data_IF_902925359386
#
_entry.id   IF_902925359386
#
_cell.length_a   1.000
_cell.length_b   1.000
_cell.length_c   1.000
_cell.angle_alpha   90.00
_cell.angle_beta   90.00
_cell.angle_gamma   90.00
#
_symmetry.space_group_name_H-M   'P 1'
#
loop_
_entity.id
_entity.type
_entity.pdbx_description
1 polymer ?
#
# COMPACT_ATOMS: atom_id res chain seq x y z
N UNK A 1 -9.10 -16.48 10.69
CA UNK A 1 -10.15 -16.18 9.66
C UNK A 1 -10.17 -14.31 9.27
N UNK A 2 -10.30 -14.00 8.20
CA UNK A 2 -9.62 -12.93 7.25
C UNK A 2 -10.80 -12.11 7.56
N UNK A 3 -10.16 -10.51 8.47
CA UNK A 3 -11.54 -10.05 8.49
C UNK A 3 -11.53 -8.63 7.36
N UNK A 4 -12.95 -8.76 6.62
CA UNK A 4 -12.73 -7.56 5.48
C UNK A 4 -13.16 -6.61 5.98
N UNK A 5 -12.35 -5.65 5.69
CA UNK A 5 -13.14 -4.12 6.31
C UNK A 5 -13.82 -3.29 5.50
N UNK A 6 -15.17 -3.44 5.57
CA UNK A 6 -15.94 -2.79 4.22
C UNK A 6 -16.22 -1.50 5.03
N UNK A 7 -15.21 -0.66 4.47
CA UNK A 7 -15.05 0.51 4.64
C UNK A 7 -15.59 1.40 3.51
N UNK A 8 -16.52 2.31 3.87
CA UNK A 8 -16.88 3.21 2.78
C UNK A 8 -16.17 3.84 2.55
N UNK A 9 -15.98 4.25 1.23
CA UNK A 9 -14.90 4.92 0.08
C UNK A 9 -14.52 6.77 0.68
N UNK A 10 -14.63 6.57 2.17
CA UNK A 10 -14.98 8.42 2.44
C UNK A 10 -13.65 9.20 1.93
N UNK A 11 -12.53 8.55 1.61
CA UNK A 11 -11.01 9.42 1.50
C UNK A 11 -11.08 10.61 0.59
N UNK A 12 -12.09 10.73 -0.03
CA UNK A 12 -12.32 12.03 -0.31
C UNK A 12 -12.74 13.18 0.31
N UNK A 13 -13.98 12.61 0.99
CA UNK A 13 -14.29 13.57 2.27
C UNK A 13 -13.26 14.06 2.94
N UNK A 14 -12.49 13.04 3.22
CA UNK A 14 -11.35 13.31 4.61
C UNK A 14 -10.26 13.86 4.12
N UNK A 15 -9.94 13.60 2.84
CA UNK A 15 -8.70 14.91 1.91
C UNK A 15 -9.00 15.81 1.81
N UNK A 16 -11.23 16.23 1.88
CA UNK A 16 -11.08 17.88 1.68
C UNK A 16 -11.31 18.21 3.06
N UNK A 17 -11.35 17.88 4.02
CA UNK A 17 -11.48 18.15 5.37
C UNK A 17 -9.29 18.16 5.78
N UNK A 18 -8.55 17.54 5.52
CA UNK A 18 -7.51 17.66 5.72
C UNK A 18 -6.77 19.03 4.96
N UNK A 19 -7.17 19.21 3.90
CA UNK A 19 -6.86 20.71 3.19
C UNK A 19 -7.30 22.17 3.91
N UNK A 20 -8.88 21.69 4.37
CA UNK A 20 -9.54 22.97 5.18
C UNK A 20 -9.14 22.98 6.58
N UNK A 21 -8.62 21.59 7.03
CA UNK A 21 -7.46 22.36 8.24
C UNK A 21 -6.45 22.89 8.07
N UNK A 22 -5.80 22.45 6.75
CA UNK A 22 -4.29 23.38 7.01
C UNK A 22 -4.74 24.04 6.12
N UNK A 23 -5.40 24.81 5.28
CA UNK A 23 -6.04 26.45 5.13
C UNK A 23 -6.17 27.15 6.40
N UNK A 24 -6.79 26.60 6.86
CA UNK A 24 -7.32 27.23 8.96
C UNK A 24 -5.86 27.10 9.04
N UNK A 25 -5.15 26.19 9.36
CA UNK A 25 -3.98 26.40 10.12
C UNK A 25 -3.02 27.51 9.92
N UNK A 26 -3.02 27.89 8.78
CA UNK A 26 -1.82 29.05 8.01
C UNK A 26 -2.97 29.80 8.20
N UNK A 27 -3.90 29.98 8.05
CA UNK A 27 -4.84 31.45 8.17
C UNK A 27 -4.98 31.98 9.69
N UNK A 28 -5.08 30.82 10.55
CA UNK A 28 -4.69 30.81 12.23
C UNK A 28 -3.67 31.20 12.71
N UNK A 29 -2.60 30.92 12.29
CA UNK A 29 -1.03 31.25 12.38
C UNK A 29 -0.79 32.56 12.00
N UNK A 30 -1.32 33.30 10.70
CA UNK A 30 -1.05 34.64 9.71
C UNK A 30 -1.88 35.60 10.76
N UNK A 31 -3.07 34.99 11.82
CA UNK A 31 -3.46 35.59 12.28
C UNK A 31 -3.15 35.93 13.83
N UNK A 32 -2.75 35.36 14.17
CA UNK A 32 -1.81 35.27 15.75
C UNK A 32 -0.76 36.43 15.83
N UNK A 33 -0.15 36.49 14.64
CA UNK A 33 1.06 36.87 14.54
C UNK A 33 0.62 38.88 14.20
N UNK A 34 -0.40 38.84 13.02
CA UNK A 34 -0.60 40.16 12.88
C UNK A 34 -1.88 40.87 13.47
N UNK A 35 -2.53 40.24 14.04
CA UNK A 35 -3.63 40.83 14.44
C UNK A 35 -3.97 40.58 16.03
N UNK A 36 -3.39 39.84 16.63
CA UNK A 36 -3.37 39.84 18.30
C UNK A 36 -2.69 41.02 19.17
N UNK A 37 -3.30 41.96 19.85
CA UNK A 37 -2.36 42.21 20.17
C UNK A 37 -1.89 42.00 21.84
N UNK A 38 -2.34 41.37 22.03
CA UNK A 38 -2.04 40.12 23.69
C UNK A 38 -1.49 39.40 23.19
N UNK A 39 0.08 39.51 24.09
CA UNK A 39 1.00 38.83 23.64
C UNK A 39 0.81 36.89 24.40
N UNK A 40 -0.11 37.21 25.28
CA UNK A 40 -0.02 35.52 25.68
C UNK A 40 -1.11 34.86 24.61
N UNK A 41 -2.24 35.76 24.42
CA UNK A 41 -3.53 35.55 23.59
C UNK A 41 -2.55 34.74 21.86
N UNK A 42 -1.01 35.65 21.82
CA UNK A 42 -0.58 34.84 20.35
C UNK A 42 0.28 34.09 20.36
N UNK A 43 1.05 34.02 21.73
CA UNK A 43 1.53 32.65 21.84
C UNK A 43 0.37 31.58 21.88
N UNK A 44 -0.59 31.16 22.17
CA UNK A 44 -1.61 30.24 22.74
C UNK A 44 -2.41 29.87 21.03
N UNK A 45 -2.13 31.11 20.20
CA UNK A 45 -2.31 30.70 18.87
C UNK A 45 -1.49 30.38 17.76
N UNK A 46 -0.60 30.72 17.76
CA UNK A 46 0.38 30.39 17.22
C UNK A 46 1.10 28.27 17.70
N UNK A 47 0.98 28.44 18.67
CA UNK A 47 1.31 27.14 19.35
C UNK A 47 0.02 25.59 18.94
N UNK A 48 -1.50 26.34 18.95
CA UNK A 48 -2.64 26.00 18.63
C UNK A 48 -2.57 25.35 16.94
N UNK A 49 -2.31 26.29 16.38
CA UNK A 49 -2.03 26.38 14.41
C UNK A 49 -0.85 25.35 14.09
N UNK A 50 0.19 25.58 14.90
CA UNK A 50 1.23 24.09 14.82
C UNK A 50 0.98 23.08 15.17
N UNK A 51 0.18 23.13 16.58
CA UNK A 51 -0.62 21.66 16.40
C UNK A 51 -1.32 20.85 15.64
N UNK A 52 -2.28 21.91 14.75
CA UNK A 52 -3.51 21.55 13.99
C UNK A 52 -2.59 21.02 12.38
N UNK A 53 -1.58 22.19 12.23
CA UNK A 53 -0.53 21.78 11.30
C UNK A 53 -0.25 20.56 10.91
N UNK A 54 0.51 19.83 12.30
CA UNK A 54 1.46 18.85 12.68
C UNK A 54 0.22 17.71 12.59
N UNK A 55 -1.15 17.67 12.94
CA UNK A 55 -2.01 17.03 13.15
C UNK A 55 -2.74 16.39 11.93
N UNK A 56 -2.48 17.71 10.79
CA UNK A 56 -3.39 17.37 9.61
C UNK A 56 -2.31 17.09 8.83
N UNK A 57 -0.83 16.81 8.64
CA UNK A 57 0.38 16.18 7.87
C UNK A 57 0.13 14.94 8.30
N UNK A 58 0.21 14.36 9.82
CA UNK A 58 0.18 12.92 10.13
C UNK A 58 -0.99 12.19 9.22
N UNK A 59 -2.35 12.89 9.05
CA UNK A 59 -4.26 12.25 8.86
C UNK A 59 -3.58 12.27 7.53
N UNK A 60 -2.34 12.63 6.76
CA UNK A 60 -2.19 12.16 4.99
C UNK A 60 -2.08 10.84 5.17
N UNK A 61 -1.22 10.34 5.99
CA UNK A 61 -0.19 8.71 6.19
C UNK A 61 -1.76 8.20 6.04
N UNK A 62 -2.68 8.13 6.36
CA UNK A 62 -4.17 7.43 6.58
C UNK A 62 -4.71 7.29 5.34
N UNK A 63 -4.62 8.01 4.38
CA UNK A 63 -5.13 7.81 2.60
C UNK A 63 -4.67 6.69 2.34
N UNK A 64 -5.41 6.29 1.61
CA UNK A 64 -4.93 4.79 0.91
C UNK A 64 -5.80 4.38 -0.27
N UNK A 65 -5.10 3.98 -1.87
CA UNK A 65 -5.88 4.01 -2.38
C UNK A 65 -5.83 2.49 -2.46
N UNK A 66 -6.40 1.67 -2.95
CA UNK A 66 -6.67 0.24 -3.65
C UNK A 66 -6.96 0.60 -5.37
N UNK A 67 -7.01 -0.42 -5.84
CA UNK A 67 -7.29 -0.46 -7.32
C UNK A 67 -7.86 -1.93 -7.59
N UNK A 68 -8.98 -1.79 -8.52
CA UNK A 68 -9.40 -3.25 -9.03
C UNK A 68 -8.87 -4.46 -8.81
N UNK A 69 -9.15 -5.32 -8.09
CA UNK A 69 -8.09 -6.65 -8.50
C UNK A 69 -6.72 -6.43 -7.17
N UNK A 70 -7.11 -5.68 -6.37
CA UNK A 70 -6.05 -5.59 -5.52
C UNK A 70 -6.55 -5.28 -3.86
N UNK A 71 -5.74 -6.01 -3.01
CA UNK A 71 -5.66 -5.95 -1.97
C UNK A 71 -5.09 -5.27 -1.02
N UNK A 72 -5.32 -4.84 0.16
CA UNK A 72 -4.53 -4.22 1.30
C UNK A 72 -4.64 -4.74 2.50
N UNK A 73 -3.49 -5.60 3.32
CA UNK A 73 -3.82 -6.26 4.33
C UNK A 73 -3.11 -5.11 5.11
N UNK A 74 -3.44 -4.74 5.89
CA UNK A 74 -3.23 -3.77 7.03
C UNK A 74 -3.31 -3.77 8.84
N UNK A 75 -1.54 -3.89 9.09
CA UNK A 75 -1.36 -4.13 10.78
C UNK A 75 -1.30 -3.03 11.21
N UNK A 76 -1.44 -2.68 12.66
CA UNK A 76 -1.67 -1.57 13.69
C UNK A 76 -0.25 -1.99 14.77
N UNK A 77 0.90 -1.22 14.83
CA UNK A 77 1.73 -1.60 15.50
C UNK A 77 1.68 -3.21 15.76
N UNK A 78 1.94 -4.35 14.84
CA UNK A 78 2.44 -5.87 14.48
C UNK A 78 0.66 -6.20 14.86
N UNK A 79 -0.11 -5.92 15.02
CA UNK A 79 -1.41 -6.61 15.35
C UNK A 79 -1.83 -6.38 13.50
N UNK A 80 -3.01 -7.54 13.09
CA UNK A 80 -3.93 -7.31 12.15
C UNK A 80 -5.08 -7.01 12.21
N UNK A 81 -5.39 -5.65 11.63
CA UNK A 81 -6.42 -4.58 11.78
C UNK A 81 -7.55 -4.94 10.75
N UNK A 82 -7.30 -5.64 9.59
CA UNK A 82 -8.07 -6.28 8.47
C UNK A 82 -7.31 -5.78 7.18
N UNK A 83 -7.98 -6.43 5.92
CA UNK A 83 -8.03 -6.45 4.73
C UNK A 83 -8.83 -5.59 4.16
N UNK A 84 -8.22 -4.76 3.20
CA UNK A 84 -9.50 -3.99 1.78
C UNK A 84 -9.04 -4.69 0.38
N UNK A 85 -10.42 -5.12 -0.04
CA UNK A 85 -10.52 -5.94 -0.83
C UNK A 85 -11.07 -4.94 -2.22
N UNK A 86 -12.08 -4.16 -1.47
CA UNK A 86 -12.94 -3.15 -2.92
C UNK A 86 -12.12 -2.16 -3.64
N UNK A 87 -12.53 -2.24 -4.94
CA UNK A 87 -10.85 -0.77 -5.46
C UNK A 87 -11.68 0.68 -4.80
N UNK A 88 -11.37 1.46 -4.06
CA UNK A 88 -11.62 2.91 -3.73
C UNK A 88 -10.72 3.42 -3.19
N UNK A 89 -10.75 4.89 -2.67
CA UNK A 89 -9.74 5.70 -2.00
C UNK A 89 -10.88 5.74 -0.42
N UNK A 90 -9.44 5.44 0.08
CA UNK A 90 -10.34 4.86 1.82
C UNK A 90 -9.45 5.94 2.73
N UNK A 91 -9.83 6.11 3.69
CA UNK A 91 -9.25 6.67 4.80
C UNK A 91 -9.14 5.62 5.89
N UNK A 92 -7.63 5.28 6.72
CA UNK A 92 -7.66 4.33 7.39
C UNK A 92 -6.60 4.81 8.76
N UNK A 93 -6.83 4.36 9.73
CA UNK A 93 -6.06 4.93 10.69
C UNK A 93 -4.56 5.44 10.32
N UNK A 94 -3.81 6.52 10.33
CA UNK A 94 -2.77 7.05 9.71
C UNK A 94 -1.33 6.14 9.82
N UNK A 95 -1.58 5.79 11.29
CA UNK A 95 -0.69 4.79 11.92
C UNK A 95 -0.67 3.20 11.53
N UNK A 96 -1.37 2.75 10.81
CA UNK A 96 -1.38 1.71 10.20
C UNK A 96 -0.82 1.32 8.81
N UNK A 97 0.10 0.53 8.35
CA UNK A 97 0.95 -0.06 7.94
C UNK A 97 0.27 -1.34 6.96
N UNK A 98 0.63 -1.36 5.27
CA UNK A 98 0.34 -2.02 4.25
C UNK A 98 1.09 -3.02 4.43
N UNK A 99 1.00 -4.47 4.44
CA UNK A 99 2.39 -5.68 4.69
C UNK A 99 1.69 -6.31 3.50
N UNK A 100 2.79 -7.11 2.75
CA UNK A 100 3.35 -7.58 2.16
C UNK A 100 4.65 -8.28 1.59
N UNK A 101 4.65 -9.78 2.44
CA UNK A 101 5.89 -10.41 2.15
C UNK A 101 6.88 -10.51 0.88
N UNK A 102 5.68 -10.67 -0.05
CA UNK A 102 6.17 -10.95 -1.39
C UNK A 102 6.69 -10.53 -2.17
N UNK A 103 6.50 -8.68 -1.50
CA UNK A 103 6.16 -8.03 -2.33
C UNK A 103 7.99 -8.16 -3.45
N UNK A 104 8.89 -8.08 -2.61
CA UNK A 104 10.14 -8.33 -3.28
C UNK A 104 10.57 -9.37 -3.98
N UNK A 105 9.98 -10.14 -4.28
CA UNK A 105 9.45 -11.30 -4.90
C UNK A 105 9.74 -11.55 -6.05
N UNK A 106 10.29 -11.77 -7.30
CA UNK A 106 9.98 -12.11 -9.16
C UNK A 106 9.84 -13.55 -9.39
N UNK A 107 8.79 -13.94 -9.64
CA UNK A 107 9.06 -15.74 -10.35
C UNK A 107 8.59 -15.52 -11.74
N UNK A 108 9.16 -14.76 -12.14
CA UNK A 108 8.57 -14.67 -14.08
C UNK A 108 7.45 -14.83 -14.24
N UNK A 109 6.78 -14.67 -13.68
CA UNK A 109 5.36 -14.80 -14.32
C UNK A 109 4.41 -13.55 -15.34
N UNK A 110 3.30 -13.72 -15.58
CA UNK A 110 2.75 -13.36 -17.07
C UNK A 110 2.37 -11.76 -15.73
N UNK A 111 2.21 -11.73 -14.53
CA UNK A 111 1.48 -10.52 -13.82
C UNK A 111 2.92 -9.85 -13.26
N UNK A 112 4.24 -10.00 -13.04
CA UNK A 112 5.65 -9.73 -12.93
C UNK A 112 6.12 -9.13 -14.31
N UNK A 113 5.18 -7.87 -14.36
CA UNK A 113 5.41 -6.60 -15.73
C UNK A 113 6.92 -6.30 -15.30
N UNK A 114 8.45 -7.05 -15.85
CA UNK A 114 9.09 -5.85 -15.92
C UNK A 114 8.91 -4.72 -16.62
N UNK A 115 9.46 -3.72 -15.30
CA UNK A 115 9.25 -2.68 -15.63
C UNK A 115 10.83 -1.98 -15.36
N UNK A 116 11.59 -2.99 -15.29
CA UNK A 116 13.08 -3.13 -15.26
C UNK A 116 14.20 -2.16 -16.24
N UNK A 117 13.54 -1.70 -17.65
CA UNK A 117 14.36 -1.32 -18.46
C UNK A 117 14.55 0.38 -18.55
N UNK A 118 13.83 0.77 -17.19
CA UNK A 118 14.02 2.40 -17.27
C UNK A 118 15.53 2.39 -16.35
N UNK A 119 16.37 3.52 -17.01
CA UNK A 119 17.62 3.25 -16.37
C UNK A 119 17.33 4.22 -14.95
N UNK A 120 16.94 4.18 -14.43
CA UNK A 120 16.77 5.48 -13.18
C UNK A 120 17.93 6.14 -12.91
N UNK A 121 18.23 7.23 -13.32
CA UNK A 121 18.99 8.52 -13.20
C UNK A 121 19.23 8.66 -11.86
N UNK A 122 20.53 8.44 -11.09
CA UNK A 122 20.94 9.05 -9.44
C UNK A 122 20.24 9.99 -9.44
N UNK A 123 19.14 10.62 -9.05
CA UNK A 123 18.12 11.49 -8.37
C UNK A 123 16.81 11.40 -7.61
N UNK A 124 16.25 10.13 -8.05
CA UNK A 124 14.63 10.13 -7.59
C UNK A 124 14.67 9.78 -6.44
N UNK A 125 15.32 9.52 -5.10
CA UNK A 125 15.03 9.06 -4.12
C UNK A 125 13.28 8.79 -3.56
N UNK A 126 12.87 9.84 -4.06
CA UNK A 126 11.21 9.97 -3.36
C UNK A 126 10.30 9.44 -4.29
N UNK A 127 10.64 9.14 -5.75
CA UNK A 127 10.08 7.99 -6.57
C UNK A 127 10.00 6.45 -5.79
N UNK A 128 10.78 6.00 -5.35
CA UNK A 128 11.07 4.89 -5.55
C UNK A 128 10.55 4.44 -4.00
N UNK A 129 10.46 5.04 -3.16
CA UNK A 129 9.53 5.25 -1.76
C UNK A 129 8.09 5.33 -2.05
N UNK A 130 7.64 6.16 -3.60
CA UNK A 130 5.99 6.19 -3.86
C UNK A 130 5.95 4.37 -4.18
N UNK A 131 7.04 3.94 -5.19
CA UNK A 131 6.99 2.44 -5.87
C UNK A 131 6.87 1.36 -4.53
N UNK A 132 8.05 1.73 -4.02
CA UNK A 132 7.64 0.79 -2.92
C UNK A 132 6.17 0.45 -1.79
N UNK A 133 5.49 1.38 -1.94
CA UNK A 133 4.29 2.08 -1.28
C UNK A 133 3.50 0.76 -2.35
N UNK A 134 3.69 1.03 -3.54
CA UNK A 134 2.54 0.37 -4.59
C UNK A 134 2.88 -1.61 -4.33
N UNK A 135 4.09 -1.88 -4.04
CA UNK A 135 4.68 -3.21 -3.61
C UNK A 135 3.96 -3.74 -2.33
N UNK A 136 3.14 -2.89 -2.08
CA UNK A 136 2.66 -3.34 -0.87
C UNK A 136 1.06 -3.90 -0.82
N UNK A 137 0.62 -3.56 -2.42
CA UNK A 137 -0.56 -3.98 -2.62
C UNK A 137 -0.61 -5.94 -2.67
N UNK A 138 -1.75 -6.79 -2.61
CA UNK A 138 -1.84 -7.71 -3.26
C UNK A 138 -2.16 -8.29 -4.46
N UNK A 139 -2.23 -8.64 -5.71
CA UNK A 139 -2.88 -8.97 -6.45
C UNK A 139 -3.61 -10.10 -6.63
N UNK A 140 -5.21 -9.78 -6.47
CA UNK A 140 -6.17 -10.63 -6.25
C UNK A 140 -6.21 -11.40 -8.00
N UNK A 141 -6.24 -11.05 -9.02
CA UNK A 141 -5.73 -11.34 -10.05
C UNK A 141 -5.11 -12.85 -10.59
N UNK A 142 -5.59 -13.33 -11.83
CA UNK A 142 -5.03 -14.84 -11.89
C UNK A 142 -3.89 -14.65 -12.49
N UNK A 143 -2.61 -15.55 -12.13
CA UNK A 143 -1.42 -15.32 -12.23
C UNK A 143 -1.47 -16.46 -12.80
N UNK A 144 0.04 -16.60 -14.06
CA UNK A 144 0.06 -17.94 -14.85
C UNK A 144 1.96 -17.99 -14.45
N UNK A 145 2.32 -19.23 -13.64
CA UNK A 145 3.74 -19.48 -13.62
C UNK A 145 3.72 -20.84 -14.51
N UNK A 146 4.74 -20.26 -15.81
CA UNK A 146 5.12 -21.32 -16.44
C UNK A 146 6.78 -21.71 -16.20
N UNK A 147 6.71 -23.28 -16.00
CA UNK A 147 8.30 -23.49 -16.22
C UNK A 147 8.63 -24.21 -17.57
N UNK A 148 9.67 -23.49 -18.15
CA UNK A 148 10.66 -23.86 -18.90
C UNK A 148 10.30 -25.20 -19.15
N UNK A 149 10.41 -25.97 -20.59
CA UNK A 149 10.17 -27.23 -21.22
C UNK A 149 11.19 -27.47 -20.78
N UNK A 150 11.33 -28.87 -19.90
CA UNK A 150 12.34 -30.04 -19.33
C UNK A 150 12.24 -31.34 -20.15
N UNK A 151 13.30 -31.59 -20.40
CA UNK A 151 13.04 -33.26 -20.88
C UNK A 151 13.72 -34.16 -20.13
N UNK A 152 12.49 -35.26 -20.27
CA UNK A 152 12.41 -36.38 -18.95
C UNK A 152 12.47 -37.51 -20.20
N UNK A 153 12.85 -38.54 -19.56
CA UNK A 153 12.76 -40.01 -19.87
C UNK A 153 11.79 -41.00 -19.38
N UNK A 154 10.63 -41.62 -20.20
CA UNK A 154 9.97 -42.08 -19.58
C UNK A 154 9.92 -43.30 -18.93
N UNK A 155 9.02 -44.79 -18.66
CA UNK A 155 9.30 -45.58 -17.67
C UNK A 155 9.75 -46.16 -19.21
N UNK A 156 10.15 -46.60 -20.46
CA UNK A 156 10.76 -46.81 -21.46
C UNK A 156 12.13 -46.69 -22.05
N UNK A 157 12.43 -45.28 -21.27
CA UNK A 157 13.98 -44.65 -21.52
C UNK A 157 13.78 -43.46 -22.90
N UNK A 158 12.29 -43.28 -23.29
CA UNK A 158 12.61 -42.89 -24.24
C UNK A 158 12.07 -40.51 -24.15
N UNK A 159 12.88 -39.85 -24.53
CA UNK A 159 12.91 -38.56 -24.28
C UNK A 159 11.88 -37.91 -24.63
N UNK A 160 11.39 -37.08 -24.19
CA UNK A 160 9.64 -36.57 -24.19
C UNK A 160 9.97 -35.27 -23.72
N UNK A 161 9.55 -33.88 -23.74
CA UNK A 161 9.60 -32.68 -23.68
C UNK A 161 8.52 -32.34 -22.59
N UNK A 162 8.28 -31.96 -21.41
CA UNK A 162 7.33 -31.66 -20.80
C UNK A 162 7.23 -30.39 -20.23
N UNK A 163 6.13 -29.13 -20.74
CA UNK A 163 5.78 -27.69 -20.18
C UNK A 163 5.08 -28.16 -18.90
N UNK A 164 4.71 -26.93 -18.07
CA UNK A 164 4.07 -27.17 -16.71
C UNK A 164 3.45 -25.63 -17.00
N UNK A 165 2.57 -25.31 -17.25
CA UNK A 165 1.47 -23.83 -16.69
C UNK A 165 0.80 -24.03 -15.35
N UNK A 166 1.25 -23.38 -14.74
CA UNK A 166 -0.53 -23.63 -13.30
C UNK A 166 -0.53 -21.83 -13.01
N UNK A 167 -2.03 -22.13 -13.03
CA UNK A 167 -2.59 -21.17 -12.73
C UNK A 167 -2.96 -20.93 -11.57
N UNK A 168 -3.22 -19.59 -10.69
CA UNK A 168 -3.33 -19.60 -9.30
C UNK A 168 -3.96 -18.00 -9.07
N UNK A 169 -4.32 -17.98 -8.02
CA UNK A 169 -4.91 -16.82 -7.28
C UNK A 169 -5.16 -16.68 -5.87
N UNK A 170 -4.82 -15.86 -5.44
CA UNK A 170 -4.78 -15.18 -4.18
C UNK A 170 -6.43 -15.30 -3.76
N UNK A 171 -6.77 -15.99 -2.58
CA UNK A 171 -8.53 -15.81 -2.03
C UNK A 171 -8.23 -15.45 -0.57
N UNK A 172 -7.38 -16.22 0.14
CA UNK A 172 -7.38 -15.57 1.39
C UNK A 172 -6.12 -14.79 1.79
N UNK A 173 -6.10 -13.57 1.98
CA UNK A 173 -5.11 -12.43 2.06
C UNK A 173 -4.08 -12.20 3.04
N UNK A 174 -5.20 -12.91 4.27
CA UNK A 174 -4.76 -12.52 5.23
C UNK A 174 -3.95 -13.89 5.89
N UNK A 175 -4.57 -15.22 5.15
CA UNK A 175 -3.72 -16.22 5.08
C UNK A 175 -2.31 -16.27 4.29
N UNK A 176 -2.48 -15.48 3.14
CA UNK A 176 -1.53 -15.85 2.35
C UNK A 176 -0.27 -14.50 2.80
N UNK A 177 -0.38 -13.57 3.94
CA UNK A 177 0.40 -12.78 4.80
C UNK A 177 0.92 -13.45 5.80
N UNK A 178 0.45 -14.15 6.54
CA UNK A 178 0.63 -14.15 7.86
C UNK A 178 0.85 -15.47 8.48
N UNK A 179 0.61 -16.87 7.67
CA UNK A 179 0.74 -18.37 7.53
C UNK A 179 1.56 -18.99 6.49
N UNK A 180 2.32 -17.98 5.99
CA UNK A 180 3.63 -17.84 4.54
C UNK A 180 4.64 -17.54 4.62
N UNK A 181 5.29 -17.07 4.77
CA UNK A 181 6.71 -16.59 4.70
C UNK A 181 6.67 -15.52 3.54
N UNK A 182 6.43 -16.16 2.41
CA UNK A 182 6.62 -15.80 0.98
C UNK A 182 5.74 -16.83 0.19
N UNK A 183 4.71 -16.39 0.52
CA UNK A 183 2.97 -16.83 -1.04
C UNK A 183 4.17 -17.28 -2.58
N UNK A 184 4.80 -16.68 -2.82
CA UNK A 184 5.08 -16.70 -4.21
C UNK A 184 6.16 -17.59 -4.47
N UNK A 185 6.71 -17.95 -3.37
CA UNK A 185 8.06 -18.68 -3.01
C UNK A 185 7.71 -20.32 -3.04
N UNK A 186 6.60 -20.18 -1.99
CA UNK A 186 5.44 -21.22 -2.18
C UNK A 186 5.20 -22.72 -2.71
N UNK A 187 4.94 -21.45 -4.16
CA UNK A 187 4.47 -22.11 -5.49
C UNK A 187 5.35 -22.78 -6.23
#
# INVERSE_FOLDING_TARGET
NEKILKTKSNGFAVLFIIVLMIIFAIASFISSIFFLKNEALAVVGVLLSIFLFIGSIISFGGLKVVKPQEAIVLTLFGDYTGTIKEPGFYFVNPFSVAVNPASKTKLGQSGDVDRQNTPISAGNAGIEANLDAFKKHISLKIMTLNNSRQKINDCLGNPVEIGIAVTWKVVDTAKAVFNVDNYKEYL
#
